data_IF_939635165613
#
_entry.id   IF_939635165613
#
_cell.length_a   1.000
_cell.length_b   1.000
_cell.length_c   1.000
_cell.angle_alpha   90.00
_cell.angle_beta   90.00
_cell.angle_gamma   90.00
#
_symmetry.space_group_name_H-M   'P 1'
#
loop_
_entity.id
_entity.type
_entity.pdbx_description
1 polymer ?
#
# COMPACT_ATOMS: atom_id res chain seq x y z
N UNK A 1 -3.11 2.07 -2.64
CA UNK A 1 -4.57 1.75 -3.21
C UNK A 1 -4.00 0.73 -4.25
N UNK A 2 -3.95 1.35 -5.57
CA UNK A 2 -3.69 0.41 -6.53
C UNK A 2 -2.55 0.01 -7.11
N UNK A 3 -1.40 -0.28 -6.24
CA UNK A 3 0.05 -1.13 -6.48
C UNK A 3 -0.57 -2.14 -5.66
N UNK A 4 -1.30 -2.22 -4.57
CA UNK A 4 -1.73 -3.62 -3.82
C UNK A 4 -3.08 -4.49 -4.14
N UNK A 5 -3.97 -4.10 -5.04
CA UNK A 5 -4.64 -4.72 -6.24
C UNK A 5 -4.32 -5.33 -7.63
N UNK A 6 -3.23 -4.65 -7.79
CA UNK A 6 -1.81 -4.82 -9.00
C UNK A 6 -1.55 -6.31 -8.00
N UNK A 7 -0.45 -5.98 -6.82
CA UNK A 7 0.19 -6.81 -6.09
C UNK A 7 -0.99 -8.16 -5.84
N UNK A 8 -2.22 -7.98 -5.08
CA UNK A 8 -2.78 -9.19 -5.02
C UNK A 8 -2.97 -10.17 -6.44
N UNK A 9 -3.51 -9.22 -7.31
CA UNK A 9 -3.92 -10.22 -8.69
C UNK A 9 -2.19 -10.90 -9.21
N UNK A 10 -1.14 -10.73 -8.34
CA UNK A 10 -0.22 -11.21 -9.28
C UNK A 10 0.37 -12.13 -8.26
N UNK A 11 0.02 -12.33 -6.73
CA UNK A 11 0.32 -12.96 -5.61
C UNK A 11 -0.78 -13.90 -4.96
N UNK A 12 -1.80 -14.36 -5.73
CA UNK A 12 -2.73 -15.23 -5.32
C UNK A 12 -2.81 -15.95 -4.08
N UNK A 13 -1.34 -16.20 -3.63
CA UNK A 13 -0.76 -17.02 -2.53
C UNK A 13 -0.54 -16.33 -1.09
N UNK A 14 -0.14 -15.29 -1.25
CA UNK A 14 -0.08 -13.73 -0.43
C UNK A 14 -1.61 -13.53 -0.11
N UNK A 15 -2.53 -12.98 -1.27
CA UNK A 15 -3.83 -12.78 -1.05
C UNK A 15 -4.77 -14.36 -0.05
N UNK A 16 -4.45 -15.73 -0.23
CA UNK A 16 -4.89 -16.41 0.03
C UNK A 16 -4.48 -16.84 1.74
N UNK A 17 -3.08 -16.38 2.08
CA UNK A 17 -2.71 -16.85 3.64
C UNK A 17 -3.47 -15.20 4.22
N UNK A 18 -3.47 -14.44 4.15
CA UNK A 18 -4.37 -13.05 4.39
C UNK A 18 -5.70 -13.24 4.83
N UNK A 19 -6.62 -13.80 3.73
CA UNK A 19 -8.08 -13.90 3.58
C UNK A 19 -7.85 -15.78 4.43
N UNK A 20 -7.02 -16.49 4.95
CA UNK A 20 -7.25 -17.60 5.66
C UNK A 20 -6.68 -17.11 6.94
N UNK A 21 -5.87 -16.51 7.43
CA UNK A 21 -5.66 -15.23 8.63
C UNK A 21 -7.23 -14.85 9.24
N UNK A 22 -7.46 -13.91 8.39
CA UNK A 22 -8.52 -13.15 8.36
C UNK A 22 -9.75 -14.03 9.13
N UNK A 23 -10.39 -14.86 8.13
CA UNK A 23 -10.95 -15.85 8.50
C UNK A 23 -11.54 -16.73 9.59
N UNK A 24 -9.54 -17.10 10.06
CA UNK A 24 -9.45 -17.91 11.16
C UNK A 24 -9.57 -16.88 12.24
N UNK A 25 -9.44 -15.61 12.31
CA UNK A 25 -9.42 -14.50 13.73
C UNK A 25 -10.61 -13.95 13.99
N UNK A 26 -11.26 -13.43 12.52
CA UNK A 26 -12.45 -12.51 13.01
C UNK A 26 -13.73 -13.13 12.48
N UNK A 27 -13.37 -14.38 11.56
CA UNK A 27 -14.38 -15.61 11.05
C UNK A 27 -15.64 -14.28 9.63
N UNK A 28 -16.60 -14.52 8.90
CA UNK A 28 -17.27 -14.33 7.97
C UNK A 28 -18.30 -13.34 8.33
N UNK A 29 -18.67 -13.01 9.46
CA UNK A 29 -19.71 -12.22 10.04
C UNK A 29 -19.93 -10.81 9.83
N UNK A 30 -18.52 -10.14 10.05
CA UNK A 30 -18.59 -8.58 9.92
C UNK A 30 -16.65 -8.58 9.41
N UNK A 31 -17.16 -7.09 8.98
CA UNK A 31 -15.73 -6.60 8.53
C UNK A 31 -14.86 -6.67 9.49
N UNK A 32 -13.30 -6.81 9.49
CA UNK A 32 -12.12 -5.91 10.31
C UNK A 32 -12.20 -4.38 10.75
N UNK A 33 -12.03 -4.37 12.14
CA UNK A 33 -11.78 -2.84 12.73
C UNK A 33 -10.25 -2.59 12.81
N UNK A 34 -10.14 -1.86 13.66
CA UNK A 34 -8.86 -1.16 14.21
C UNK A 34 -8.36 -2.10 15.80
N UNK A 35 -9.68 -2.90 16.19
CA UNK A 35 -9.53 -3.07 17.47
C UNK A 35 -9.03 -5.18 16.92
N UNK A 36 -8.75 -5.59 15.63
CA UNK A 36 -8.72 -6.36 15.02
C UNK A 36 -7.18 -6.54 15.09
N UNK A 37 -6.40 -5.60 14.69
CA UNK A 37 -4.57 -5.24 14.25
C UNK A 37 -3.78 -5.66 14.84
N UNK A 38 -3.76 -5.87 15.98
CA UNK A 38 -2.56 -7.03 16.95
C UNK A 38 -2.77 -8.25 16.67
N UNK A 39 -3.52 -8.86 16.15
CA UNK A 39 -4.21 -10.20 15.92
C UNK A 39 -4.08 -10.67 14.75
N UNK A 40 -3.10 -10.18 13.43
CA UNK A 40 -3.62 -9.90 12.55
C UNK A 40 -2.33 -9.75 11.77
N UNK A 41 -1.02 -10.69 12.08
CA UNK A 41 0.11 -10.42 11.76
C UNK A 41 0.86 -10.58 10.82
N UNK A 42 -0.19 -11.46 9.60
CA UNK A 42 0.35 -11.79 8.11
C UNK A 42 -0.19 -10.42 7.48
N UNK A 43 -0.97 -9.76 7.80
CA UNK A 43 -1.49 -8.85 7.24
C UNK A 43 -1.62 -7.36 7.47
N UNK A 44 -0.56 -7.55 9.10
CA UNK A 44 0.76 -6.37 9.26
C UNK A 44 1.40 -6.46 8.07
N UNK A 45 1.92 -7.69 8.23
CA UNK A 45 3.28 -7.91 7.15
C UNK A 45 3.18 -7.53 5.43
N UNK A 46 1.84 -7.39 5.35
CA UNK A 46 1.12 -6.58 3.80
C UNK A 46 1.70 -5.16 3.65
N UNK A 47 2.08 -4.42 4.81
CA UNK A 47 2.94 -3.28 4.20
C UNK A 47 4.20 -3.19 3.29
N UNK A 48 4.43 -4.71 2.86
CA UNK A 48 5.12 -5.01 1.51
C UNK A 48 4.70 -4.27 0.19
N UNK A 49 3.27 -3.75 0.37
CA UNK A 49 2.71 -3.25 -0.85
C UNK A 49 3.71 -1.30 -0.40
N UNK A 50 4.08 -1.38 0.64
CA UNK A 50 5.01 -0.29 0.40
C UNK A 50 5.94 0.14 -0.01
N UNK A 51 6.81 -1.22 0.64
CA UNK A 51 8.14 -1.40 -0.24
C UNK A 51 8.42 -1.72 -1.36
N UNK A 52 7.11 -2.64 -2.09
CA UNK A 52 6.76 -3.29 -3.48
C UNK A 52 7.07 -2.09 -4.38
N UNK A 53 6.07 -1.43 -4.03
CA UNK A 53 5.63 0.20 -4.74
C UNK A 53 5.50 1.17 -3.61
N UNK A 54 6.69 2.02 -3.96
CA UNK A 54 6.94 3.22 -2.90
C UNK A 54 5.83 4.34 -3.09
N UNK A 55 5.46 5.25 -2.79
CA UNK A 55 4.39 6.22 -3.28
C UNK A 55 5.41 7.64 -3.89
N UNK A 56 6.76 7.52 -3.18
CA UNK A 56 7.65 8.75 -3.75
C UNK A 56 8.69 8.05 -3.81
N UNK A 57 9.04 7.45 -5.61
CA UNK A 57 9.96 6.72 -5.96
C UNK A 57 11.37 7.94 -5.69
N UNK A 58 11.84 8.92 -5.76
CA UNK A 58 12.81 9.63 -5.52
C UNK A 58 12.45 10.44 -4.14
N UNK A 59 11.51 10.31 -3.34
CA UNK A 59 11.13 11.54 -2.30
C UNK A 59 10.73 12.88 -2.22
N UNK A 60 10.57 13.82 -1.98
CA UNK A 60 10.76 15.04 -2.06
C UNK A 60 11.65 15.91 -2.04
N UNK A 61 12.16 16.62 -3.16
CA UNK A 61 13.62 17.25 -3.18
C UNK A 61 13.47 18.36 -1.85
N UNK A 62 14.78 17.79 -1.27
CA UNK A 62 15.50 18.59 0.20
C UNK A 62 16.31 19.71 -0.70
N UNK A 63 16.66 20.63 0.25
CA UNK A 63 17.68 21.57 -0.24
C UNK A 63 18.23 22.02 1.25
N UNK A 64 19.83 22.20 0.93
CA UNK A 64 20.75 22.15 2.03
C UNK A 64 20.88 23.41 2.28
N UNK A 65 20.68 23.78 3.72
CA UNK A 65 21.00 25.34 4.20
C UNK A 65 22.11 25.95 4.60
N UNK A 66 23.37 24.64 4.25
CA UNK A 66 24.49 25.11 4.30
C UNK A 66 25.93 24.35 3.87
N UNK A 67 26.95 24.07 3.66
CA UNK A 67 27.76 23.47 2.83
C UNK A 67 27.85 22.56 3.70
N UNK A 68 27.83 20.94 2.95
CA UNK A 68 28.32 19.55 4.22
C UNK A 68 28.98 18.72 3.45
N UNK A 69 29.35 17.37 4.19
CA UNK A 69 30.50 16.53 3.23
C UNK A 69 29.80 15.37 3.84
N UNK A 70 29.04 14.46 3.18
CA UNK A 70 28.73 13.12 3.17
C UNK A 70 29.63 12.06 2.65
N UNK A 71 30.36 11.12 3.24
CA UNK A 71 31.11 10.08 2.84
C UNK A 71 32.28 10.61 2.03
N UNK A 72 32.78 11.87 2.23
CA UNK A 72 33.81 12.57 0.98
C UNK A 72 33.48 13.31 0.53
N UNK A 73 32.25 13.49 -0.01
CA UNK A 73 31.77 13.93 -1.15
C UNK A 73 31.31 15.41 -0.42
N UNK A 74 31.46 16.34 -1.10
CA UNK A 74 31.20 17.96 -0.76
C UNK A 74 29.97 18.00 -1.63
N UNK A 75 28.75 18.35 -0.29
CA UNK A 75 27.83 18.93 -0.51
C UNK A 75 27.51 20.58 -0.53
N UNK A 76 27.20 20.94 -1.48
CA UNK A 76 26.97 22.68 -1.51
C UNK A 76 25.69 23.57 -0.93
N UNK A 77 26.09 24.28 -0.46
CA UNK A 77 24.86 24.90 0.33
C UNK A 77 23.71 25.26 -0.92
N UNK A 78 22.93 25.19 -0.67
CA UNK A 78 21.07 24.96 -1.77
C UNK A 78 21.31 24.01 -2.99
N UNK A 79 22.37 22.72 -2.56
CA UNK A 79 22.44 21.56 -3.44
C UNK A 79 20.43 20.80 -2.89
N UNK A 80 20.20 20.38 -3.98
CA UNK A 80 18.57 19.68 -4.00
C UNK A 80 19.34 18.44 -3.88
N UNK A 81 18.66 17.60 -3.07
CA UNK A 81 18.89 16.39 -2.18
C UNK A 81 17.87 15.71 -2.93
N UNK A 82 17.35 14.46 -3.35
CA UNK A 82 16.62 13.69 -3.57
C UNK A 82 16.66 12.08 -2.94
N UNK A 83 16.16 11.79 -2.26
CA UNK A 83 16.45 10.61 -1.49
C UNK A 83 15.82 9.13 -2.67
N UNK A 84 16.54 8.68 -2.64
CA UNK A 84 16.34 7.90 -3.70
C UNK A 84 15.30 6.47 -3.35
N UNK A 85 14.21 6.50 -2.70
CA UNK A 85 13.30 5.86 -1.59
C UNK A 85 13.31 4.47 -2.82
N UNK A 86 13.64 4.67 -4.10
CA UNK A 86 12.61 3.22 -4.77
C UNK A 86 14.12 2.48 -4.65
N UNK A 87 15.57 3.20 -4.55
CA UNK A 87 16.56 2.03 -4.38
C UNK A 87 16.68 1.48 -2.51
N UNK A 88 16.65 2.64 -1.99
CA UNK A 88 16.66 1.97 -0.31
C UNK A 88 15.66 0.73 -0.06
N UNK A 89 14.33 0.74 -0.70
CA UNK A 89 13.23 -0.06 -0.65
C UNK A 89 13.45 -1.61 -1.26
N UNK A 90 14.52 -1.10 -2.07
CA UNK A 90 15.29 -2.39 -3.07
C UNK A 90 16.60 -3.01 -2.62
N UNK A 91 17.36 -2.08 -1.96
CA UNK A 91 18.51 -2.68 -1.54
C UNK A 91 19.34 -3.95 -1.12
N UNK A 92 19.22 -4.47 -2.22
CA UNK A 92 19.89 -6.09 -1.69
C UNK A 92 20.59 -6.48 -0.42
N UNK A 93 21.71 -5.39 -0.03
CA UNK A 93 22.12 -5.54 1.56
C UNK A 93 20.90 -5.67 2.56
N UNK A 94 19.79 -5.00 2.41
CA UNK A 94 18.68 -5.08 3.49
C UNK A 94 17.36 -5.95 2.92
N UNK A 95 17.28 -5.41 1.84
CA UNK A 95 15.85 -6.87 1.35
C UNK A 95 16.41 -8.04 0.50
N UNK A 96 15.95 -9.13 0.54
CA UNK A 96 16.10 -10.35 0.03
C UNK A 96 15.10 -10.31 -1.28
N UNK A 97 15.32 -10.77 -2.20
CA UNK A 97 14.38 -11.07 -3.16
C UNK A 97 13.53 -10.02 -3.56
N UNK A 98 14.37 -9.08 -3.44
CA UNK A 98 13.78 -7.49 -3.66
C UNK A 98 12.46 -6.95 -5.04
N UNK A 99 12.48 -7.52 -5.71
CA UNK A 99 11.44 -7.90 -6.63
C UNK A 99 10.51 -8.58 -6.48
N UNK A 100 10.41 -9.32 -5.49
CA UNK A 100 9.22 -10.27 -5.19
C UNK A 100 8.21 -9.67 -3.96
N UNK A 101 7.42 -9.68 -4.12
CA UNK A 101 6.23 -9.15 -3.06
C UNK A 101 5.84 -10.56 -2.32
N UNK A 102 6.63 -10.36 -1.35
CA UNK A 102 6.58 -11.06 -0.11
C UNK A 102 6.43 -10.54 1.30
N UNK A 103 5.31 -10.41 2.03
CA UNK A 103 5.08 -9.85 3.39
C UNK A 103 6.00 -10.99 4.68
N UNK A 104 6.43 -12.16 4.20
CA UNK A 104 6.99 -12.77 5.03
C UNK A 104 7.84 -12.17 5.33
N UNK A 105 8.71 -11.36 4.91
CA UNK A 105 10.40 -10.66 4.75
C UNK A 105 10.04 -9.95 6.12
N UNK A 106 8.90 -9.34 6.49
CA UNK A 106 8.66 -8.57 7.95
C UNK A 106 8.55 -9.47 9.08
N UNK A 107 8.49 -10.62 9.20
CA UNK A 107 8.22 -11.88 9.80
C UNK A 107 9.10 -12.35 10.50
N UNK A 108 9.45 -12.96 11.81
CA UNK A 108 10.62 -13.97 12.13
C UNK A 108 10.36 -15.31 11.25
N UNK A 109 11.84 -15.93 10.79
CA UNK A 109 12.79 -14.96 11.69
C UNK A 109 13.46 -14.11 10.50
N UNK A 110 12.85 -13.99 9.47
CA UNK A 110 13.91 -13.19 8.47
C UNK A 110 14.13 -11.60 9.40
N UNK A 111 12.37 -10.59 9.52
CA UNK A 111 12.35 -9.68 10.35
C UNK A 111 13.68 -8.72 9.90
N UNK A 112 13.29 -8.47 8.39
CA UNK A 112 13.28 -7.35 8.01
C UNK A 112 12.93 -6.03 8.18
N UNK A 113 13.74 -5.09 7.98
CA UNK A 113 13.45 -3.08 8.24
C UNK A 113 12.50 -3.08 7.57
N UNK A 114 11.37 -2.42 8.69
CA UNK A 114 9.62 -1.97 7.75
C UNK A 114 10.03 -1.03 6.87
N UNK A 115 9.61 -1.12 5.68
CA UNK A 115 9.43 -0.04 4.62
C UNK A 115 9.13 1.41 4.83
N UNK A 116 8.13 1.47 6.01
CA UNK A 116 7.74 2.73 6.44
C UNK A 116 8.78 3.61 6.78
N UNK A 117 10.10 3.18 7.71
CA UNK A 117 11.62 3.69 7.77
C UNK A 117 11.50 4.93 6.78
N UNK A 118 11.74 4.07 5.58
CA UNK A 118 12.41 4.66 4.44
C UNK A 118 10.92 5.72 3.60
N UNK A 119 9.62 5.41 3.22
CA UNK A 119 8.52 5.73 2.55
C UNK A 119 7.95 6.82 3.27
N UNK A 120 7.94 7.17 4.64
CA UNK A 120 6.94 7.89 5.02
C UNK A 120 8.11 9.36 5.26
N UNK A 121 9.14 9.45 4.61
CA UNK A 121 10.11 10.54 5.22
C UNK A 121 10.79 11.14 6.13
N UNK A 122 12.09 11.94 6.39
CA UNK A 122 12.91 11.79 7.20
C UNK A 122 12.64 12.96 8.13
N UNK A 123 12.72 13.08 9.34
CA UNK A 123 12.95 13.77 10.44
C UNK A 123 11.93 14.69 10.80
N UNK A 124 12.46 16.01 10.29
CA UNK A 124 12.06 17.69 10.47
C UNK A 124 10.82 17.68 9.38
N UNK A 125 11.14 16.81 8.26
CA UNK A 125 10.21 16.52 6.84
C UNK A 125 9.34 15.18 6.82
N UNK A 126 9.03 14.38 7.97
CA UNK A 126 8.44 13.48 7.77
C UNK A 126 7.13 13.82 7.63
N UNK A 127 6.53 12.93 6.79
CA UNK A 127 4.91 13.09 6.30
C UNK A 127 4.07 13.40 7.31
N UNK A 128 3.12 14.23 7.68
CA UNK A 128 2.84 14.92 8.63
C UNK A 128 1.21 13.91 8.38
N UNK A 129 1.25 13.53 7.56
CA UNK A 129 -0.47 12.46 7.00
C UNK A 129 -0.37 10.76 7.33
N UNK A 130 0.92 10.52 7.72
CA UNK A 130 1.43 9.25 7.98
C UNK A 130 0.68 8.54 8.73
N UNK A 131 0.14 9.24 10.16
CA UNK A 131 -0.88 8.34 10.66
C UNK A 131 -2.53 7.64 9.93
N UNK A 132 -3.13 8.72 9.53
CA UNK A 132 -4.28 8.90 8.83
C UNK A 132 -3.95 8.04 7.66
N UNK A 133 -2.55 8.01 6.93
CA UNK A 133 -2.25 7.08 5.86
C UNK A 133 -2.17 5.62 6.15
N UNK A 134 -1.47 5.30 7.29
CA UNK A 134 -0.88 4.01 7.40
C UNK A 134 -2.74 3.09 8.23
N UNK A 135 -3.37 4.05 8.54
CA UNK A 135 -4.83 3.70 9.13
C UNK A 135 -5.66 3.14 8.30
N UNK A 136 -5.59 4.51 7.36
CA UNK A 136 -6.60 4.20 5.86
C UNK A 136 -6.57 2.89 5.00
N UNK A 137 -4.94 2.97 4.49
CA UNK A 137 -4.47 1.92 4.05
C UNK A 137 -4.76 0.71 4.75
N UNK A 138 -3.92 0.69 5.84
CA UNK A 138 -4.29 -0.60 6.59
C UNK A 138 -6.08 -1.31 6.44
N UNK A 139 -6.63 -0.58 6.67
CA UNK A 139 -8.45 -0.54 7.11
C UNK A 139 -8.76 -1.25 5.24
N UNK A 140 -8.20 -0.60 4.33
CA UNK A 140 -8.55 -0.66 2.57
C UNK A 140 -8.11 -2.02 2.65
N UNK A 141 -7.14 -2.10 2.92
CA UNK A 141 -6.28 -3.53 2.61
C UNK A 141 -7.34 -4.93 3.28
N UNK A 142 -7.33 -4.72 5.05
CA UNK A 142 -8.11 -5.90 5.30
C UNK A 142 -9.12 -5.94 5.13
N UNK A 143 -10.12 -5.06 5.15
CA UNK A 143 -11.70 -5.11 4.50
C UNK A 143 -11.83 -5.62 3.12
N UNK A 144 -10.97 -5.21 2.10
CA UNK A 144 -10.83 -5.67 0.70
C UNK A 144 -10.59 -7.04 0.35
N UNK A 145 -9.49 -7.16 1.66
CA UNK A 145 -9.25 -9.21 1.68
C UNK A 145 -9.87 -10.03 2.11
N UNK A 146 -11.15 -9.06 3.40
CA UNK A 146 -12.06 -9.42 3.97
C UNK A 146 -12.72 -10.54 3.04
N UNK A 147 -13.13 -9.61 1.79
CA UNK A 147 -14.57 -9.54 1.32
C UNK A 147 -14.44 -9.93 -0.34
N UNK A 148 -13.29 -9.79 -1.09
CA UNK A 148 -12.91 -9.88 -2.44
C UNK A 148 -11.86 -10.73 -2.71
N UNK A 149 -12.16 -11.33 -3.64
CA UNK A 149 -11.15 -12.17 -4.32
C UNK A 149 -10.71 -11.29 -5.51
N UNK A 150 -9.64 -11.11 -5.77
CA UNK A 150 -8.73 -9.84 -6.54
C UNK A 150 -7.71 -10.94 -7.34
N UNK A 151 -8.21 -10.77 -8.96
CA UNK A 151 -7.54 -11.62 -9.44
C UNK A 151 -7.06 -10.80 -10.80
N UNK A 152 -6.39 -11.02 -11.67
CA UNK A 152 -5.84 -10.59 -13.13
C UNK A 152 -7.62 -10.41 -13.87
N UNK A 153 -7.07 -9.50 -14.90
CA UNK A 153 -7.97 -9.68 -15.69
C UNK A 153 -7.67 -10.23 -16.98
N UNK A 154 -9.29 -10.35 -17.53
CA UNK A 154 -8.95 -11.93 -18.45
C UNK A 154 -9.51 -11.00 -20.12
N UNK A 155 -9.09 -11.33 -21.03
CA UNK A 155 -9.33 -11.23 -22.42
C UNK A 155 -10.54 -11.46 -22.62
N UNK A 156 -11.14 -11.20 -24.15
CA UNK A 156 -12.48 -11.68 -24.34
C UNK A 156 -12.60 -12.89 -24.90
N UNK A 157 -11.31 -13.71 -24.59
CA UNK A 157 -11.58 -15.19 -24.52
C UNK A 157 -10.93 -15.58 -23.12
N UNK A 158 -11.68 -15.16 -22.08
CA UNK A 158 -11.20 -15.52 -20.73
C UNK A 158 -9.92 -16.17 -20.08
N UNK A 159 -9.13 -15.55 -21.22
CA UNK A 159 -7.83 -16.15 -20.60
C UNK A 159 -7.00 -14.85 -19.84
N UNK A 160 -6.39 -14.71 -18.88
CA UNK A 160 -5.86 -14.25 -18.21
C UNK A 160 -4.75 -13.07 -18.89
N UNK A 161 -4.98 -11.51 -18.60
CA UNK A 161 -3.98 -10.86 -19.33
C UNK A 161 -3.01 -11.03 -18.25
N UNK A 162 -1.41 -10.65 -19.08
CA UNK A 162 -0.25 -10.29 -17.94
C UNK A 162 -0.43 -9.21 -17.08
N UNK A 163 -0.12 -9.84 -15.99
CA UNK A 163 0.08 -8.00 -15.38
C UNK A 163 1.40 -7.90 -15.05
N UNK A 164 1.76 -6.63 -15.46
CA UNK A 164 3.30 -5.98 -14.59
C UNK A 164 3.68 -4.74 -14.28
N UNK A 165 4.60 -5.34 -13.45
CA UNK A 165 4.41 -4.21 -11.98
C UNK A 165 5.34 -2.94 -12.69
N UNK A 166 4.88 -2.01 -13.65
CA UNK A 166 5.51 -0.61 -14.18
C UNK A 166 4.84 0.70 -13.75
N UNK A 167 6.06 1.45 -13.39
CA UNK A 167 6.01 2.79 -13.02
C UNK A 167 5.21 3.46 -13.78
N UNK A 168 4.42 4.64 -13.80
CA UNK A 168 3.97 5.47 -14.07
C UNK A 168 4.75 6.88 -14.08
N UNK A 169 4.54 7.88 -14.82
CA UNK A 169 5.58 9.24 -14.66
C UNK A 169 4.75 9.85 -13.07
N UNK A 170 5.80 10.68 -12.73
CA UNK A 170 5.09 11.65 -11.52
C UNK A 170 6.03 11.49 -10.50
N UNK A 171 5.90 12.83 -9.78
CA UNK A 171 6.31 12.64 -8.16
C UNK A 171 5.93 12.18 -7.23
N UNK A 172 4.51 11.80 -7.99
CA UNK A 172 3.56 10.67 -6.79
C UNK A 172 3.75 9.61 -7.99
N UNK A 173 4.30 8.19 -7.49
CA UNK A 173 4.14 7.16 -8.17
C UNK A 173 2.82 6.15 -7.90
N UNK A 174 2.54 6.17 -9.39
CA UNK A 174 1.61 4.89 -9.39
C UNK A 174 1.83 3.81 -10.65
N UNK A 175 1.06 2.45 -10.90
CA UNK A 175 1.53 2.16 -11.30
C UNK A 175 0.73 2.20 -12.73
N UNK A 176 1.48 2.09 -13.75
CA UNK A 176 1.01 2.32 -15.14
C UNK A 176 -0.97 1.43 -15.39
N UNK A 177 -1.52 1.99 -15.96
CA UNK A 177 -2.98 1.22 -16.09
C UNK A 177 -2.48 -0.40 -16.08
N UNK A 178 -3.59 -0.70 -15.30
CA UNK A 178 -4.11 -2.10 -15.52
C UNK A 178 -5.29 -2.53 -15.22
N UNK A 179 -5.53 -3.90 -15.66
CA UNK A 179 -7.21 -4.55 -15.50
C UNK A 179 -6.91 -5.52 -14.35
N UNK A 180 -7.66 -5.41 -13.58
CA UNK A 180 -7.77 -6.58 -12.29
C UNK A 180 -9.45 -6.67 -12.35
N UNK A 181 -9.59 -7.94 -12.27
CA UNK A 181 -11.40 -8.70 -11.67
C UNK A 181 -11.51 -8.26 -10.13
N UNK A 182 -12.03 -7.74 -9.69
CA UNK A 182 -12.21 -7.89 -8.56
C UNK A 182 -13.87 -8.72 -8.02
N UNK A 183 -13.76 -9.54 -7.26
CA UNK A 183 -15.32 -10.09 -6.90
C UNK A 183 -15.47 -10.89 -5.44
N UNK A 184 -16.71 -10.55 -5.19
CA UNK A 184 -17.06 -11.09 -3.68
C UNK A 184 -16.82 -12.43 -3.79
N UNK A 185 -16.05 -12.74 -2.19
CA UNK A 185 -15.33 -14.06 -2.00
C UNK A 185 -16.55 -15.18 -2.30
N UNK A 186 -17.70 -14.88 -1.46
CA UNK A 186 -18.99 -15.64 -2.08
C UNK A 186 -20.13 -14.60 -1.75
N UNK A 187 -21.39 -15.41 -1.94
CA UNK A 187 -22.79 -15.15 -1.82
C UNK A 187 -22.81 -14.47 -0.23
N UNK A 188 -21.93 -15.00 0.94
CA UNK A 188 -22.23 -14.34 2.46
C UNK A 188 -21.69 -12.98 2.26
N UNK A 189 -20.42 -13.00 1.73
CA UNK A 189 -19.66 -11.69 1.24
C UNK A 189 -20.10 -10.97 0.41
N UNK A 190 -21.21 -11.10 -0.22
CA UNK A 190 -21.78 -9.89 -0.87
C UNK A 190 -22.70 -9.27 -0.26
N UNK A 191 -23.46 -10.34 0.41
CA UNK A 191 -24.79 -9.77 1.72
C UNK A 191 -24.32 -8.69 2.41
N UNK A 192 -23.31 -9.13 3.30
CA UNK A 192 -22.35 -8.19 3.96
C UNK A 192 -21.81 -7.01 3.69
N UNK A 193 -21.16 -6.92 2.27
CA UNK A 193 -21.46 -5.98 1.30
C UNK A 193 -22.49 -4.83 1.03
N UNK A 194 -23.63 -5.28 0.79
CA UNK A 194 -24.73 -4.52 0.87
C UNK A 194 -25.31 -4.22 2.02
N UNK A 195 -25.25 -5.47 3.27
CA UNK A 195 -25.21 -5.10 4.70
C UNK A 195 -24.84 -3.53 4.99
N UNK A 196 -23.63 -3.18 4.83
CA UNK A 196 -22.75 -1.92 5.06
C UNK A 196 -23.58 -0.87 4.24
N UNK A 197 -23.55 -1.26 3.06
CA UNK A 197 -24.74 0.11 1.99
C UNK A 197 -25.65 0.66 2.19
N UNK A 198 -26.43 -0.60 3.41
CA UNK A 198 -27.90 0.08 3.66
C UNK A 198 -27.81 0.61 5.78
N UNK A 199 -27.03 0.48 6.63
CA UNK A 199 -26.67 0.71 7.28
C UNK A 199 -25.33 2.90 6.78
N UNK A 200 -24.92 2.72 5.83
CA UNK A 200 -23.95 3.77 5.46
C UNK A 200 -24.27 4.13 4.28
N UNK A 201 -25.22 4.61 4.32
CA UNK A 201 -25.86 4.93 3.05
C UNK A 201 -24.91 6.26 2.55
N UNK A 202 -24.74 6.01 1.12
CA UNK A 202 -24.03 7.08 0.26
C UNK A 202 -24.47 8.17 -0.14
N UNK A 203 -24.38 9.22 0.71
CA UNK A 203 -24.14 10.65 1.16
C UNK A 203 -23.73 12.05 0.32
N UNK A 204 -24.06 12.34 -0.48
CA UNK A 204 -23.58 13.85 -0.84
C UNK A 204 -22.29 14.17 -0.23
N UNK A 205 -21.07 14.48 -0.86
CA UNK A 205 -20.15 15.01 -0.07
C UNK A 205 -20.55 16.61 0.22
N UNK A 206 -20.02 17.10 1.59
CA UNK A 206 -20.06 18.52 1.84
C UNK A 206 -19.11 19.36 0.96
N UNK A 207 -19.06 18.97 0.24
CA UNK A 207 -18.22 20.09 -0.91
C UNK A 207 -18.48 21.40 -1.70
N UNK A 208 -19.84 21.31 -1.65
CA UNK A 208 -20.64 22.78 -1.31
C UNK A 208 -20.50 23.05 -0.48
N UNK A 209 -20.54 23.22 0.37
CA UNK A 209 -20.23 24.38 1.75
C UNK A 209 -19.33 24.82 1.49
N UNK A 210 -18.28 24.73 0.55
CA UNK A 210 -17.02 25.00 0.61
C UNK A 210 -17.15 26.49 -0.98
N UNK A 211 -18.03 25.98 -1.59
CA UNK A 211 -18.30 26.68 -2.65
C UNK A 211 -18.67 28.31 -2.32
N UNK A 212 -17.67 28.86 -2.16
CA UNK A 212 -18.20 30.46 -1.15
C UNK A 212 -17.79 31.11 0.01
N UNK A 213 -16.47 30.60 0.47
CA UNK A 213 -15.36 30.37 1.26
C UNK A 213 -14.17 31.16 0.62
N UNK A 214 -13.99 32.33 0.72
CA UNK A 214 -13.02 32.84 0.12
C UNK A 214 -12.18 32.86 1.21
N UNK A 215 -10.71 32.28 0.31
CA UNK A 215 -9.70 31.81 1.20
C UNK A 215 -9.06 33.15 0.78
#
# INVERSE_FOLDING_TARGET
MRAFFLAMSMYPDVQRKAQEELDRVIGTSRLPTFCDCDSLPYLNAIEEAQRWHPISVMGLPHATDEEDNINGYRIPKGASLLPAIWWFTRDPATYHDQETFKPERFMDPCSEPLATNMTIGFERRVCPGRVLAESSIYMTFAQSLAVFDIRKAVDAQGKEIVAEHKYGCGIISRPEPFGVRVTPRSERHAQLIQGVLKRHPWEESDARCLDGMKV
#
